data_IF_855833237729
#
_entry.id   IF_855833237729
#
_cell.length_a   1.000
_cell.length_b   1.000
_cell.length_c   1.000
_cell.angle_alpha   90.00
_cell.angle_beta   90.00
_cell.angle_gamma   90.00
#
_symmetry.space_group_name_H-M   'P 1'
#
loop_
_entity.id
_entity.type
_entity.pdbx_description
1 polymer ?
#
# COMPACT_ATOMS: atom_id res chain seq x y z
N UNK A 1 -58.13 -18.56 6.75
CA UNK A 1 -57.39 -17.61 5.51
C UNK A 1 -56.04 -17.02 5.75
N UNK A 2 -54.97 -17.91 5.80
CA UNK A 2 -53.83 -17.36 5.73
C UNK A 2 -53.14 -16.36 4.76
N UNK A 3 -53.11 -15.15 4.68
CA UNK A 3 -52.39 -14.29 4.02
C UNK A 3 -50.74 -14.49 3.98
N UNK A 4 -50.66 -14.81 2.56
CA UNK A 4 -49.12 -14.91 2.69
C UNK A 4 -48.86 -13.54 2.65
N UNK A 5 -47.99 -12.81 3.24
CA UNK A 5 -47.68 -11.33 3.14
C UNK A 5 -46.75 -11.40 1.76
N UNK A 6 -46.09 -10.37 1.32
CA UNK A 6 -45.19 -10.35 -0.14
C UNK A 6 -43.61 -10.41 0.69
N UNK A 7 -42.80 -11.15 -0.34
CA UNK A 7 -41.60 -10.83 -0.21
C UNK A 7 -41.22 -9.40 -0.13
N UNK A 8 -40.20 -8.86 1.36
CA UNK A 8 -40.00 -7.78 1.29
C UNK A 8 -40.15 -6.80 2.81
N UNK A 9 -41.39 -7.19 3.43
CA UNK A 9 -41.71 -6.28 4.71
C UNK A 9 -41.53 -6.82 6.22
N UNK A 10 -40.58 -6.77 6.23
CA UNK A 10 -39.30 -7.07 7.38
C UNK A 10 -38.59 -6.59 7.63
N UNK A 11 -38.28 -5.42 7.39
CA UNK A 11 -37.17 -4.32 7.55
C UNK A 11 -36.65 -4.26 8.67
N UNK A 12 -35.98 -4.18 10.37
CA UNK A 12 -36.09 -4.05 10.77
C UNK A 12 -35.93 -2.33 11.20
N UNK A 13 -35.76 -1.88 12.89
CA UNK A 13 -36.05 -0.09 12.58
C UNK A 13 -34.72 0.35 11.92
N UNK A 14 -33.87 -0.07 12.33
CA UNK A 14 -32.33 0.15 11.94
C UNK A 14 -32.40 0.42 10.30
N UNK A 15 -33.04 0.07 9.40
CA UNK A 15 -32.86 -0.45 8.11
C UNK A 15 -34.07 0.20 7.19
N UNK A 16 -35.00 0.95 8.04
CA UNK A 16 -35.88 1.73 7.61
C UNK A 16 -35.44 3.22 7.90
N UNK A 17 -34.54 3.42 8.45
CA UNK A 17 -34.28 4.81 8.66
C UNK A 17 -33.15 5.27 7.31
N UNK A 18 -33.59 6.76 7.20
CA UNK A 18 -32.97 7.22 5.97
C UNK A 18 -31.43 6.75 5.55
N UNK A 19 -30.82 7.14 4.86
CA UNK A 19 -29.49 6.60 4.35
C UNK A 19 -28.42 6.79 4.96
N UNK A 20 -28.53 8.60 5.29
CA UNK A 20 -27.52 9.66 5.73
C UNK A 20 -28.11 9.26 7.11
N UNK A 21 -28.89 8.86 8.02
CA UNK A 21 -28.46 8.61 9.07
C UNK A 21 -27.81 7.19 9.15
N UNK A 22 -28.27 6.51 8.41
CA UNK A 22 -27.50 5.15 8.57
C UNK A 22 -25.90 5.30 8.75
N UNK A 23 -25.00 6.25 7.34
CA UNK A 23 -24.45 6.91 7.33
C UNK A 23 -23.49 7.79 8.45
N UNK A 24 -24.61 8.43 8.89
CA UNK A 24 -24.17 9.16 10.04
C UNK A 24 -23.51 7.80 10.90
N UNK A 25 -24.96 7.34 11.92
CA UNK A 25 -24.47 5.84 12.52
C UNK A 25 -22.96 5.50 12.48
N UNK A 26 -22.90 5.01 11.20
CA UNK A 26 -21.38 3.78 10.56
C UNK A 26 -20.39 5.01 10.89
N UNK A 27 -20.59 6.73 10.30
CA UNK A 27 -19.00 7.18 10.72
C UNK A 27 -18.90 7.40 12.43
N UNK A 28 -19.88 7.65 13.06
CA UNK A 28 -19.92 7.52 14.54
C UNK A 28 -18.96 6.38 15.30
N UNK A 29 -18.99 5.32 14.69
CA UNK A 29 -18.84 3.65 15.41
C UNK A 29 -17.60 3.70 14.25
N UNK A 30 -17.58 3.60 13.61
CA UNK A 30 -16.57 2.87 12.35
C UNK A 30 -16.83 1.08 12.31
N UNK A 31 -17.84 0.83 12.42
CA UNK A 31 -18.01 -0.98 12.92
C UNK A 31 -18.36 -1.56 11.71
N UNK A 32 -17.37 -2.40 10.85
CA UNK A 32 -17.31 -2.84 9.75
C UNK A 32 -18.28 -4.18 9.97
N UNK A 33 -18.63 -4.83 10.88
CA UNK A 33 -19.68 -5.70 11.04
C UNK A 33 -21.37 -5.16 11.05
N UNK A 34 -21.22 -3.61 10.84
CA UNK A 34 -22.73 -3.29 10.22
C UNK A 34 -22.76 -3.59 9.42
N UNK A 35 -22.17 -3.17 8.03
CA UNK A 35 -22.66 -3.38 6.59
C UNK A 35 -22.52 -4.86 6.62
N UNK A 36 -21.91 -5.51 7.32
CA UNK A 36 -21.87 -7.15 7.00
C UNK A 36 -23.22 -8.02 7.94
N UNK A 37 -24.10 -7.44 9.07
CA UNK A 37 -25.34 -8.07 9.28
C UNK A 37 -26.73 -8.17 8.62
N UNK A 38 -26.55 -6.84 7.63
CA UNK A 38 -27.83 -6.54 6.62
C UNK A 38 -27.09 -6.93 5.22
N UNK A 39 -28.09 -7.45 4.14
CA UNK A 39 -27.71 -6.67 2.65
C UNK A 39 -28.23 -5.52 2.41
N UNK A 40 -29.55 -4.87 3.33
CA UNK A 40 -29.41 -3.60 3.22
C UNK A 40 -28.88 -2.51 3.34
N UNK A 41 -28.28 -2.85 4.98
CA UNK A 41 -27.73 -1.69 5.12
C UNK A 41 -25.62 -1.69 4.22
N UNK A 42 -25.46 -3.35 4.01
CA UNK A 42 -24.65 -3.19 3.37
C UNK A 42 -24.20 -2.13 1.87
N UNK A 43 -26.09 -2.36 1.07
CA UNK A 43 -26.03 -1.24 -0.34
C UNK A 43 -26.23 0.20 0.06
N UNK A 44 -26.34 0.52 1.47
CA UNK A 44 -26.62 1.31 1.85
C UNK A 44 -25.39 2.40 1.64
N UNK A 45 -24.29 1.64 2.54
CA UNK A 45 -22.70 2.00 3.03
C UNK A 45 -22.08 1.53 1.84
N UNK A 46 -22.43 0.75 0.66
CA UNK A 46 -21.48 0.34 -0.59
C UNK A 46 -21.24 1.75 -1.19
N UNK A 47 -21.31 3.09 -0.84
CA UNK A 47 -21.30 4.26 -1.45
C UNK A 47 -19.36 4.27 -1.84
N UNK A 48 -18.52 4.55 -3.06
CA UNK A 48 -17.41 4.88 -3.24
C UNK A 48 -16.75 6.22 -2.38
N UNK A 49 -17.74 7.03 -2.34
CA UNK A 49 -17.63 8.26 -1.04
C UNK A 49 -17.10 7.67 0.39
N UNK A 50 -17.71 7.39 0.85
CA UNK A 50 -17.65 6.63 2.21
C UNK A 50 -16.60 6.15 2.29
N UNK A 51 -16.11 5.02 1.36
CA UNK A 51 -15.13 4.50 0.94
C UNK A 51 -13.47 5.27 1.18
N UNK A 52 -13.27 6.72 0.20
CA UNK A 52 -12.80 7.41 0.03
C UNK A 52 -12.54 8.58 1.45
N UNK A 53 -13.54 8.26 2.22
CA UNK A 53 -13.27 9.41 3.84
C UNK A 53 -12.89 8.25 4.18
N UNK A 54 -13.11 6.93 4.41
CA UNK A 54 -12.34 5.79 5.27
C UNK A 54 -10.80 5.59 4.82
N UNK A 55 -10.69 5.76 3.70
CA UNK A 55 -9.43 5.63 3.34
C UNK A 55 -8.68 6.90 3.64
N UNK A 56 -9.07 8.09 3.91
CA UNK A 56 -8.39 9.47 4.55
C UNK A 56 -8.19 8.88 6.02
N UNK A 57 -9.48 8.72 6.29
CA UNK A 57 -9.30 8.46 7.49
C UNK A 57 -8.00 7.28 7.95
N UNK A 58 -8.01 6.43 7.74
CA UNK A 58 -7.23 5.38 7.93
C UNK A 58 -5.75 5.63 7.72
N UNK A 59 -5.43 5.50 6.66
CA UNK A 59 -4.08 5.70 6.11
C UNK A 59 -3.47 6.98 5.51
N UNK A 60 -4.00 8.54 5.73
CA UNK A 60 -3.43 9.12 6.07
C UNK A 60 -1.82 9.75 6.68
N UNK A 61 -1.02 9.94 6.62
CA UNK A 61 0.13 10.58 7.40
C UNK A 61 -0.05 11.25 8.44
N UNK A 62 0.09 10.80 10.10
CA UNK A 62 0.62 11.35 11.10
C UNK A 62 1.61 12.23 11.35
N UNK A 63 1.45 13.28 10.65
CA UNK A 63 2.91 14.42 10.63
C UNK A 63 2.01 15.48 12.22
N UNK A 64 3.38 16.14 12.82
CA UNK A 64 2.93 17.04 13.47
C UNK A 64 2.59 18.18 13.41
N UNK A 65 2.73 18.53 11.86
CA UNK A 65 2.09 19.72 11.46
C UNK A 65 0.73 19.49 10.64
N UNK A 66 -0.01 18.48 10.55
CA UNK A 66 -1.19 17.88 10.12
C UNK A 66 -2.06 18.22 10.97
N UNK A 67 -1.80 18.71 12.59
CA UNK A 67 -2.45 18.87 13.28
C UNK A 67 -3.42 19.31 13.37
N UNK A 68 -2.98 20.79 12.64
CA UNK A 68 -3.81 22.14 12.81
C UNK A 68 -4.10 22.03 11.17
N UNK A 69 -5.09 22.24 10.63
CA UNK A 69 -5.60 23.05 9.38
C UNK A 69 -5.30 22.37 8.13
N UNK A 70 -5.34 21.01 8.34
CA UNK A 70 -4.52 20.38 7.36
C UNK A 70 -6.03 19.53 6.81
N UNK A 71 -6.18 18.36 8.03
CA UNK A 71 -8.09 18.06 7.82
C UNK A 71 -9.05 18.74 7.87
N UNK A 72 -9.59 19.76 6.14
CA UNK A 72 -10.41 20.68 6.18
C UNK A 72 -11.51 19.79 6.06
N UNK A 73 -13.19 20.09 6.17
CA UNK A 73 -14.44 19.60 6.41
C UNK A 73 -14.33 18.65 4.89
N UNK A 74 -14.26 19.52 3.38
CA UNK A 74 -14.08 19.11 2.56
C UNK A 74 -13.22 17.73 1.94
N UNK A 75 -12.09 17.89 3.09
CA UNK A 75 -11.31 16.63 2.42
C UNK A 75 -11.80 15.53 3.78
N UNK A 76 -12.04 15.83 4.53
CA UNK A 76 -12.80 14.76 5.79
C UNK A 76 -13.66 15.41 6.68
N UNK A 77 -14.88 14.80 6.18
CA UNK A 77 -16.15 15.55 6.74
C UNK A 77 -16.49 14.99 8.24
N UNK A 78 -17.40 15.74 9.33
CA UNK A 78 -17.22 15.33 10.29
C UNK A 78 -18.51 14.66 10.25
N UNK A 79 -18.40 13.26 11.41
CA UNK A 79 -18.03 13.32 12.07
C UNK A 79 -16.43 13.08 12.36
N UNK A 80 -15.90 12.64 10.88
CA UNK A 80 -14.89 11.47 11.01
C UNK A 80 -13.58 12.60 11.33
N UNK A 81 -12.79 12.67 12.42
CA UNK A 81 -11.77 12.86 12.87
C UNK A 81 -10.09 12.22 13.07
N UNK A 82 -9.43 12.43 12.15
CA UNK A 82 -8.33 11.55 12.18
C UNK A 82 -7.37 11.56 13.23
N UNK A 83 -7.13 12.67 14.15
CA UNK A 83 -6.74 12.94 15.34
C UNK A 83 -7.31 12.17 16.44
N UNK A 84 -8.64 11.87 16.74
CA UNK A 84 -9.91 11.52 17.49
C UNK A 84 -9.43 10.08 17.61
N UNK A 85 -9.42 9.12 16.87
CA UNK A 85 -8.50 7.87 16.44
C UNK A 85 -7.18 7.00 17.57
N UNK A 86 -7.22 6.75 18.42
CA UNK A 86 -6.12 6.41 18.92
C UNK A 86 -4.90 5.61 17.69
N UNK A 87 -3.97 5.25 17.83
CA UNK A 87 -3.07 4.59 17.03
C UNK A 87 -3.39 2.81 16.43
N UNK A 88 -3.75 2.40 17.82
CA UNK A 88 -4.48 1.11 18.17
C UNK A 88 -5.82 0.80 16.64
N UNK A 89 -6.70 1.91 17.46
CA UNK A 89 -8.10 2.34 16.55
C UNK A 89 -8.06 2.21 14.72
N UNK A 90 -6.46 3.32 14.73
CA UNK A 90 -6.60 3.57 13.40
C UNK A 90 -5.86 2.41 12.40
N UNK A 91 -4.90 1.45 13.11
CA UNK A 91 -4.00 0.05 12.49
C UNK A 91 -5.84 -0.72 12.41
N UNK A 92 -6.44 -0.67 13.48
CA UNK A 92 -7.27 -1.83 13.36
C UNK A 92 -8.72 -1.42 12.05
N UNK A 93 -8.94 -0.17 11.96
CA UNK A 93 -9.52 0.42 11.00
C UNK A 93 -8.74 -0.02 9.42
N UNK A 94 -7.17 0.21 9.58
CA UNK A 94 -6.62 0.02 8.35
C UNK A 94 -6.59 -1.53 8.01
N UNK A 95 -6.78 -2.50 9.25
CA UNK A 95 -6.66 -3.81 8.60
C UNK A 95 -8.44 -4.35 8.00
N UNK A 96 -9.30 -3.48 8.92
CA UNK A 96 -10.78 -3.62 8.43
C UNK A 96 -10.77 -3.41 6.81
N UNK A 97 -10.41 -1.97 6.12
CA UNK A 97 -10.46 -1.64 5.34
C UNK A 97 -9.71 -2.43 4.19
N UNK A 98 -8.28 -3.01 4.39
CA UNK A 98 -7.52 -3.64 3.70
C UNK A 98 -8.39 -5.39 3.08
N UNK A 99 -8.61 -5.47 4.00
CA UNK A 99 -9.53 -6.95 4.14
C UNK A 99 -10.78 -6.77 3.09
N UNK A 100 -11.35 -6.04 3.41
CA UNK A 100 -12.98 -5.17 2.62
C UNK A 100 -12.70 -5.49 1.13
N UNK A 101 -14.07 -5.85 0.46
CA UNK A 101 -13.65 -6.00 -0.87
C UNK A 101 -13.86 -4.18 -1.16
N UNK A 102 -14.10 -3.42 -0.81
CA UNK A 102 -13.90 -1.99 -1.64
C UNK A 102 -12.77 -1.45 -1.37
N UNK A 103 -11.62 -1.81 -0.81
CA UNK A 103 -10.36 -1.58 -0.91
C UNK A 103 -9.07 -2.21 -1.98
N UNK A 104 -9.91 -1.24 -3.48
CA UNK A 104 -8.87 -1.85 -4.41
C UNK A 104 -8.04 -0.77 -5.01
N UNK A 105 -7.25 -0.98 -6.18
CA UNK A 105 -6.06 -0.09 -6.20
C UNK A 105 -6.52 0.86 -7.04
N UNK A 106 -7.30 1.06 -7.99
CA UNK A 106 -8.26 2.41 -8.31
C UNK A 106 -9.03 3.30 -7.55
N UNK A 107 -9.31 2.84 -6.88
CA UNK A 107 -9.79 3.75 -5.57
C UNK A 107 -8.46 4.38 -4.56
N UNK A 108 -7.51 3.55 -4.60
CA UNK A 108 -6.43 3.77 -3.07
C UNK A 108 -5.45 4.86 -4.26
N UNK A 109 -5.28 4.60 -5.63
CA UNK A 109 -4.83 5.26 -6.54
C UNK A 109 -5.38 7.26 -7.06
N UNK A 110 -6.96 7.17 -6.33
CA UNK A 110 -7.71 8.01 -6.58
C UNK A 110 -7.56 8.81 -5.72
N UNK A 111 -7.10 7.83 -4.10
CA UNK A 111 -7.27 8.85 -2.87
C UNK A 111 -5.73 9.36 -2.76
N UNK A 112 -4.82 8.55 -3.15
CA UNK A 112 -3.21 9.05 -3.13
C UNK A 112 -3.28 10.75 -4.16
N UNK A 113 -3.79 10.67 -5.36
CA UNK A 113 -4.13 11.85 -5.93
C UNK A 113 -4.63 13.19 -4.97
N UNK A 114 -5.46 13.05 -4.77
CA UNK A 114 -6.65 13.46 -3.96
C UNK A 114 -5.62 14.04 -2.71
N UNK A 115 -5.50 13.19 -2.20
CA UNK A 115 -4.22 13.63 -1.06
C UNK A 115 -2.87 14.50 -1.10
N UNK A 116 -2.20 13.76 -2.19
CA UNK A 116 -1.37 14.51 -2.51
C UNK A 116 -1.81 16.21 -2.86
N UNK A 117 -2.66 16.43 -3.86
CA UNK A 117 -3.40 17.65 -4.68
C UNK A 117 -4.00 18.51 -2.83
N UNK A 118 -4.55 18.24 -2.21
CA UNK A 118 -4.94 18.86 -1.26
C UNK A 118 -3.85 19.20 -0.23
N UNK A 119 -2.46 17.91 0.01
CA UNK A 119 -1.14 18.12 0.56
C UNK A 119 -0.77 19.25 -0.33
N UNK A 120 -0.72 19.68 -1.58
CA UNK A 120 0.02 20.90 -2.06
C UNK A 120 -0.80 22.39 -1.52
N UNK A 121 -2.27 22.34 -1.79
CA UNK A 121 -3.07 23.28 -1.20
C UNK A 121 -2.48 23.78 0.01
N UNK A 122 -2.64 22.72 1.12
CA UNK A 122 -1.89 23.51 2.28
C UNK A 122 -1.06 23.93 2.47
N UNK A 123 0.08 22.89 2.05
CA UNK A 123 1.68 23.01 2.72
C UNK A 123 2.21 24.04 1.79
N UNK A 124 1.72 24.39 0.44
CA UNK A 124 2.55 25.38 -0.92
C UNK A 124 1.81 26.38 -0.81
N UNK A 125 1.00 26.43 0.09
CA UNK A 125 -0.01 28.33 0.28
C UNK A 125 0.57 29.13 0.29
N UNK A 126 1.59 29.27 1.36
CA UNK A 126 2.52 30.69 1.66
C UNK A 126 3.55 30.48 0.60
N UNK A 127 3.96 29.87 -0.07
CA UNK A 127 5.26 29.37 -1.14
C UNK A 127 4.79 29.72 -2.77
N UNK A 128 5.81 31.04 -2.85
CA UNK A 128 5.99 31.10 -4.16
C UNK A 128 6.92 30.15 -4.89
N UNK A 129 6.66 29.69 -6.00
CA UNK A 129 7.73 28.73 -6.70
C UNK A 129 7.92 29.47 -7.94
N UNK A 130 9.14 28.88 -8.21
CA UNK A 130 9.64 29.30 -9.14
C UNK A 130 8.68 29.24 -10.95
N UNK A 131 8.83 30.52 -11.78
CA UNK A 131 8.28 30.30 -12.81
C UNK A 131 8.12 29.18 -13.84
N UNK A 132 9.76 28.78 -13.65
CA UNK A 132 9.48 27.27 -14.71
C UNK A 132 8.98 26.03 -14.11
N UNK A 133 8.90 25.94 -12.65
CA UNK A 133 7.81 24.80 -11.71
C UNK A 133 6.75 24.64 -11.20
N UNK A 134 6.44 26.00 -12.37
CA UNK A 134 4.32 25.99 -11.89
C UNK A 134 3.75 25.06 -13.37
N UNK A 135 4.02 24.97 -14.47
CA UNK A 135 3.90 24.11 -15.64
C UNK A 135 3.82 22.40 -14.76
N UNK A 136 4.93 22.12 -14.24
CA UNK A 136 5.12 20.71 -13.64
C UNK A 136 3.75 20.63 -12.95
N UNK A 137 3.67 21.61 -11.66
CA UNK A 137 2.68 21.64 -10.58
C UNK A 137 0.88 21.37 -11.06
N UNK A 138 1.36 22.09 -12.45
CA UNK A 138 -0.11 22.39 -13.13
C UNK A 138 -0.90 21.52 -14.01
N UNK A 139 0.42 20.38 -14.31
CA UNK A 139 0.21 19.15 -14.91
C UNK A 139 0.46 17.74 -14.24
N UNK A 140 0.50 17.82 -12.79
CA UNK A 140 0.95 16.85 -12.07
C UNK A 140 -0.25 15.37 -11.73
N UNK A 141 -1.48 15.92 -12.45
CA UNK A 141 -2.44 14.76 -12.56
C UNK A 141 -2.15 13.97 -13.62
N UNK A 142 -1.29 14.35 -14.62
CA UNK A 142 -1.06 13.35 -15.55
C UNK A 142 0.25 12.69 -15.11
N UNK A 143 1.02 12.97 -14.67
CA UNK A 143 2.01 12.03 -13.70
C UNK A 143 1.06 10.72 -13.14
N UNK A 144 0.34 11.37 -12.30
CA UNK A 144 -0.60 10.27 -11.98
C UNK A 144 -0.96 9.04 -12.48
N UNK A 145 -1.07 9.36 -13.78
CA UNK A 145 -1.55 8.46 -15.31
C UNK A 145 -0.66 7.20 -15.36
N UNK A 146 0.79 7.64 -15.54
CA UNK A 146 1.70 7.19 -15.61
C UNK A 146 3.16 6.77 -14.73
N UNK A 147 2.98 5.73 -14.07
CA UNK A 147 3.64 5.68 -12.99
C UNK A 147 4.67 4.76 -13.10
N UNK A 148 5.18 4.06 -14.35
CA UNK A 148 5.84 2.88 -14.53
C UNK A 148 7.21 3.20 -14.40
N UNK A 149 7.74 4.66 -14.61
CA UNK A 149 9.15 5.27 -14.83
C UNK A 149 9.34 5.91 -12.92
N UNK A 150 8.45 5.89 -12.15
CA UNK A 150 8.51 6.00 -10.99
C UNK A 150 9.25 5.68 -10.01
N UNK A 151 9.82 6.00 -8.96
CA UNK A 151 10.19 4.94 -7.95
C UNK A 151 9.30 4.37 -6.81
N UNK A 152 9.63 3.14 -7.12
CA UNK A 152 8.61 1.97 -6.45
C UNK A 152 9.55 1.64 -5.37
N UNK A 153 10.61 2.28 -5.06
CA UNK A 153 11.05 2.07 -3.78
C UNK A 153 12.54 0.81 -3.47
N UNK A 154 12.99 0.66 -4.88
CA UNK A 154 13.91 -0.26 -5.35
C UNK A 154 15.25 -0.35 -4.35
N UNK A 155 15.42 -1.46 -3.94
CA UNK A 155 16.30 -1.64 -2.59
C UNK A 155 15.56 -1.49 -1.04
N UNK A 156 14.51 -1.23 -0.87
CA UNK A 156 13.39 -0.81 0.41
C UNK A 156 13.84 0.67 1.03
N UNK A 157 14.11 1.22 -0.18
CA UNK A 157 13.79 2.77 0.47
C UNK A 157 13.21 3.30 -0.66
N UNK A 158 12.69 5.37 -0.10
CA UNK A 158 12.38 5.71 -1.34
C UNK A 158 13.83 6.72 -1.68
N UNK A 159 14.08 7.08 -2.89
CA UNK A 159 15.24 8.31 -3.75
C UNK A 159 14.79 9.52 -2.97
N UNK A 160 14.98 10.69 -3.74
CA UNK A 160 14.79 11.72 -3.58
C UNK A 160 13.88 12.72 -3.73
N UNK A 161 13.16 12.04 -4.64
CA UNK A 161 11.54 12.27 -5.03
C UNK A 161 11.91 12.36 -6.86
N UNK A 162 10.36 12.06 -7.30
CA UNK A 162 10.26 11.87 -8.81
C UNK A 162 10.18 13.37 -9.37
N UNK A 163 9.64 14.13 -8.50
CA UNK A 163 9.64 15.42 -9.18
C UNK A 163 9.96 16.27 -7.40
N UNK A 164 10.61 16.99 -7.58
CA UNK A 164 11.54 18.31 -6.64
C UNK A 164 11.21 19.55 -7.40
N UNK A 165 10.54 20.50 -6.89
CA UNK A 165 10.66 21.96 -7.06
C UNK A 165 11.11 22.51 -5.91
N UNK A 166 11.82 23.93 -6.55
CA UNK A 166 12.05 24.82 -6.06
C UNK A 166 10.70 26.14 -5.42
N UNK A 167 10.71 26.08 -4.03
CA UNK A 167 9.71 27.51 -3.62
C UNK A 167 10.46 28.33 -2.31
N UNK A 168 9.91 29.51 -2.54
CA UNK A 168 10.43 30.18 -1.62
C UNK A 168 9.03 30.85 -0.69
N UNK A 169 9.36 30.93 0.36
CA UNK A 169 8.36 31.33 1.59
C UNK A 169 7.72 32.95 1.56
N UNK A 170 6.63 33.12 1.34
CA UNK A 170 6.42 34.46 0.75
C UNK A 170 7.02 35.40 1.90
N UNK A 171 6.96 35.08 3.36
CA UNK A 171 7.34 36.43 4.38
C UNK A 171 8.47 36.28 4.90
N UNK A 172 8.77 35.13 4.82
CA UNK A 172 10.63 35.23 5.18
C UNK A 172 11.57 35.28 3.96
N UNK A 173 11.36 34.62 3.16
CA UNK A 173 11.97 34.75 2.10
C UNK A 173 13.15 33.82 2.05
N UNK A 174 12.83 32.29 2.85
CA UNK A 174 13.49 31.20 3.21
C UNK A 174 13.27 30.38 2.21
N UNK A 175 14.25 29.66 1.55
CA UNK A 175 14.15 28.19 0.41
C UNK A 175 13.30 27.40 1.02
N UNK A 176 13.09 26.64 -0.31
CA UNK A 176 11.88 25.12 0.68
C UNK A 176 12.26 24.92 -1.10
N UNK A 177 12.09 23.46 -0.74
CA UNK A 177 12.36 22.22 -1.70
C UNK A 177 11.20 21.60 -1.45
N UNK A 178 9.98 21.73 -2.69
CA UNK A 178 8.83 20.46 -2.34
C UNK A 178 9.01 19.29 -3.05
N UNK A 179 9.73 18.31 -2.69
CA UNK A 179 9.66 16.81 -3.16
C UNK A 179 8.48 16.23 -3.39
N UNK A 180 7.76 15.30 -4.71
CA UNK A 180 6.61 14.52 -4.73
C UNK A 180 7.22 13.05 -5.06
N UNK A 181 6.76 11.79 -4.69
CA UNK A 181 6.73 10.99 -4.84
C UNK A 181 5.57 9.91 -5.53
N UNK A 182 5.19 9.77 -7.18
CA UNK A 182 3.69 9.73 -7.28
C UNK A 182 3.91 8.28 -7.02
N UNK A 183 4.48 6.60 -7.10
CA UNK A 183 4.14 5.80 -7.19
C UNK A 183 3.74 5.41 -5.28
N UNK A 184 4.14 6.33 -4.08
CA UNK A 184 4.14 6.34 -2.92
C UNK A 184 2.66 7.42 -2.42
N UNK A 185 2.31 8.27 -3.47
CA UNK A 185 0.98 9.00 -3.08
C UNK A 185 1.73 10.30 -2.15
N UNK A 186 3.51 10.70 -2.28
CA UNK A 186 3.98 11.10 -1.09
C UNK A 186 4.19 12.69 -1.04
N UNK A 187 4.42 13.72 -0.60
CA UNK A 187 5.07 15.08 -0.44
C UNK A 187 5.62 15.13 0.43
N UNK A 188 6.77 15.91 0.42
CA UNK A 188 7.72 16.61 1.05
C UNK A 188 7.59 17.87 1.40
N UNK A 189 7.38 18.99 1.90
CA UNK A 189 8.41 20.07 1.86
C UNK A 189 9.09 20.72 2.87
N UNK A 190 10.24 21.50 2.59
CA UNK A 190 11.35 21.10 3.66
C UNK A 190 12.68 22.32 3.41
N UNK A 191 12.98 22.77 4.26
CA UNK A 191 14.02 23.92 4.04
C UNK A 191 16.04 23.15 3.09
N UNK A 192 16.15 23.80 2.62
CA UNK A 192 17.41 23.17 2.21
C UNK A 192 18.52 22.83 3.01
N UNK A 193 19.16 22.04 2.81
CA UNK A 193 20.32 21.06 4.24
C UNK A 193 19.69 20.45 5.53
N UNK A 194 18.34 20.52 5.74
CA UNK A 194 17.77 19.54 6.70
C UNK A 194 18.23 18.34 5.90
N UNK A 195 19.08 16.98 6.81
CA UNK A 195 18.59 15.79 6.62
C UNK A 195 17.73 15.36 6.03
N UNK A 196 17.02 14.69 5.01
CA UNK A 196 16.08 13.78 4.32
C UNK A 196 16.07 12.78 5.58
N UNK A 197 14.67 13.42 6.60
CA UNK A 197 13.99 12.87 7.49
C UNK A 197 12.35 12.20 6.86
N UNK A 198 11.57 11.22 7.52
CA UNK A 198 10.72 11.11 7.42
C UNK A 198 9.43 11.97 7.98
N UNK A 199 9.81 12.96 9.04
CA UNK A 199 9.28 13.93 9.54
C UNK A 199 8.45 15.12 8.64
N UNK A 200 7.20 15.54 8.74
CA UNK A 200 6.33 15.93 7.68
C UNK A 200 6.16 15.16 6.60
N UNK A 201 6.81 14.33 6.14
CA UNK A 201 6.05 13.60 5.11
C UNK A 201 4.77 13.47 5.27
N UNK A 202 3.90 14.11 4.17
CA UNK A 202 2.68 14.41 3.71
C UNK A 202 2.57 12.20 3.18
N UNK A 203 1.23 11.84 3.28
CA UNK A 203 1.80 10.67 2.32
C UNK A 203 0.37 9.76 2.54
N UNK A 204 -0.33 9.24 1.40
CA UNK A 204 -1.14 7.88 1.64
C UNK A 204 -1.08 6.76 0.26
N UNK A 205 -1.15 5.58 0.73
CA UNK A 205 -0.88 5.41 1.73
C UNK A 205 0.08 4.95 2.87
N UNK A 206 -0.64 5.31 3.90
CA UNK A 206 0.79 5.49 5.18
C UNK A 206 0.21 4.29 6.79
N UNK A 207 0.86 3.36 6.65
CA UNK A 207 0.85 2.59 8.18
C UNK A 207 2.06 3.01 9.37
N UNK A 208 1.53 3.40 10.46
CA UNK A 208 2.66 3.44 11.28
C UNK A 208 3.71 2.45 11.41
N UNK A 209 4.88 2.71 11.72
CA UNK A 209 6.10 1.80 11.32
C UNK A 209 6.10 1.06 12.88
N UNK A 210 5.66 2.05 14.31
CA UNK A 210 5.47 1.33 15.66
C UNK A 210 4.47 0.18 15.11
N UNK A 211 3.22 0.03 14.82
CA UNK A 211 1.47 -0.26 14.83
C UNK A 211 1.42 -0.46 13.26
N UNK A 212 2.03 -1.53 12.52
CA UNK A 212 1.91 -1.61 10.71
C UNK A 212 0.55 -2.47 10.55
N UNK A 213 -0.44 -2.09 9.95
CA UNK A 213 -1.18 -2.53 9.43
C UNK A 213 -0.63 -4.37 9.06
N UNK A 214 -1.61 -5.30 8.97
CA UNK A 214 -1.55 -6.83 8.47
C UNK A 214 -2.08 -6.85 6.79
N UNK A 215 -0.89 -7.08 5.95
CA UNK A 215 -1.32 -7.21 5.00
C UNK A 215 -2.18 -8.63 4.62
N UNK A 216 -3.53 -8.12 4.25
CA UNK A 216 -4.59 -8.86 3.84
C UNK A 216 -4.52 -10.48 3.12
N UNK A 217 -5.21 -11.85 3.71
CA UNK A 217 -4.99 -12.67 3.10
C UNK A 217 -5.23 -12.91 0.72
N UNK A 218 -6.39 -11.97 1.05
CA UNK A 218 -6.78 -11.78 -0.21
C UNK A 218 -5.66 -11.11 -1.40
N UNK A 219 -4.72 -10.00 -0.98
CA UNK A 219 -3.69 -10.00 -1.48
C UNK A 219 -2.92 -11.22 -1.95
N UNK A 220 -2.04 -11.93 -1.07
CA UNK A 220 -1.08 -12.96 -1.08
C UNK A 220 -1.54 -14.44 -1.13
N UNK A 221 -2.67 -13.88 -2.17
CA UNK A 221 -3.15 -15.39 -2.90
C UNK A 221 -3.96 -15.35 -4.31
N UNK A 222 -3.68 -16.27 -5.18
CA UNK A 222 -4.50 -16.53 -6.77
C UNK A 222 -5.95 -15.65 -6.71
N UNK A 223 -6.29 -15.20 -7.49
CA UNK A 223 -5.68 -15.21 -8.91
C UNK A 223 -4.45 -14.36 -8.95
N UNK A 224 -3.45 -13.65 -9.46
CA UNK A 224 -2.56 -12.64 -9.26
C UNK A 224 -2.58 -12.16 -11.01
N UNK A 225 -3.46 -10.76 -10.52
CA UNK A 225 -3.30 -9.51 -11.81
C UNK A 225 -2.42 -8.89 -11.61
N UNK A 226 -2.34 -8.04 -12.50
CA UNK A 226 -1.19 -7.10 -12.72
C UNK A 226 -1.81 -6.11 -11.38
N UNK A 227 -3.45 -5.96 -11.20
CA UNK A 227 -3.74 -4.38 -10.09
C UNK A 227 -3.28 -4.96 -8.80
N UNK A 228 -3.41 -6.59 -8.38
CA UNK A 228 -3.45 -6.86 -7.19
C UNK A 228 -1.55 -6.76 -7.18
N UNK A 229 -0.94 -7.40 -7.89
CA UNK A 229 0.61 -6.83 -7.86
C UNK A 229 1.14 -5.70 -7.30
N UNK A 230 0.18 -4.78 -8.44
CA UNK A 230 1.23 -3.84 -7.71
C UNK A 230 0.22 -3.09 -7.19
N UNK A 231 -1.08 -3.43 -6.48
CA UNK A 231 -1.75 -2.79 -4.92
C UNK A 231 -0.61 -3.28 -3.68
N UNK A 232 -0.09 -4.48 -3.89
CA UNK A 232 0.88 -5.35 -3.01
C UNK A 232 1.97 -4.73 -2.99
N UNK A 233 2.92 -4.55 -4.11
CA UNK A 233 3.86 -3.65 -3.92
C UNK A 233 4.00 -2.56 -3.26
N UNK A 234 2.70 -1.43 -3.63
CA UNK A 234 2.45 -0.16 -3.32
C UNK A 234 2.65 -0.33 -1.44
N UNK A 235 2.04 -1.67 -0.81
CA UNK A 235 1.61 -1.81 0.38
C UNK A 235 2.80 -2.48 0.97
N UNK A 236 3.87 -3.00 0.24
CA UNK A 236 4.81 -4.21 0.94
C UNK A 236 5.49 -3.77 1.99
N UNK A 237 5.70 -2.37 1.86
CA UNK A 237 7.02 -1.83 3.09
C UNK A 237 6.10 -1.14 4.04
N UNK A 238 5.18 -0.87 3.93
CA UNK A 238 4.11 -0.31 4.95
C UNK A 238 3.30 -1.35 6.00
N UNK A 239 2.67 -2.35 5.25
CA UNK A 239 1.60 -3.65 5.59
C UNK A 239 2.82 -4.24 6.07
N UNK A 240 2.84 -5.18 7.13
CA UNK A 240 3.58 -6.13 7.20
C UNK A 240 3.31 -7.67 6.68
N UNK A 241 3.72 -8.62 6.25
CA UNK A 241 3.59 -9.93 5.87
C UNK A 241 3.37 -10.92 6.82
N UNK A 242 4.91 -10.91 7.48
CA UNK A 242 4.75 -11.63 8.47
C UNK A 242 4.89 -11.21 9.80
N UNK A 243 4.50 -12.22 10.92
CA UNK A 243 4.84 -11.49 11.88
C UNK A 243 6.05 -11.66 12.99
N UNK A 244 6.82 -12.70 12.36
CA UNK A 244 7.93 -13.31 12.93
C UNK A 244 9.08 -13.33 12.04
N UNK A 245 10.04 -13.88 12.35
CA UNK A 245 11.35 -14.06 11.02
C UNK A 245 11.57 -15.83 10.72
N UNK A 246 10.00 -16.21 10.82
CA UNK A 246 9.82 -17.57 10.26
C UNK A 246 9.47 -17.58 8.98
N UNK A 247 9.11 -16.67 8.14
CA UNK A 247 8.49 -15.56 7.47
C UNK A 247 7.33 -17.12 6.75
N UNK A 248 6.53 -17.20 7.53
CA UNK A 248 5.74 -18.34 7.22
C UNK A 248 4.87 -18.10 5.54
N UNK A 249 4.17 -16.86 6.38
CA UNK A 249 3.18 -16.29 4.88
C UNK A 249 4.06 -16.06 3.22
N UNK A 250 5.31 -15.73 3.67
CA UNK A 250 6.02 -15.59 2.51
C UNK A 250 6.74 -16.61 1.83
N UNK A 251 7.35 -17.24 2.52
CA UNK A 251 7.35 -18.71 2.24
C UNK A 251 6.76 -19.20 1.40
N UNK A 252 5.10 -19.61 2.26
CA UNK A 252 4.30 -19.85 2.06
C UNK A 252 3.64 -19.93 0.07
N UNK A 253 3.93 -18.46 -0.30
CA UNK A 253 3.48 -17.84 -1.23
C UNK A 253 4.37 -18.34 -2.39
N UNK A 254 5.79 -17.91 -2.13
CA UNK A 254 7.19 -18.12 -3.63
C UNK A 254 6.74 -19.63 -3.75
N UNK A 255 6.78 -20.65 -2.50
CA UNK A 255 6.47 -22.04 -2.95
C UNK A 255 5.74 -22.72 -4.00
N UNK A 256 4.13 -21.78 -3.68
CA UNK A 256 2.70 -22.28 -4.47
C UNK A 256 2.98 -21.68 -5.49
N UNK A 257 3.83 -20.43 -5.54
CA UNK A 257 3.82 -20.11 -7.31
C UNK A 257 4.89 -20.87 -7.97
N UNK A 258 5.86 -21.23 -7.41
CA UNK A 258 6.87 -21.91 -8.22
C UNK A 258 6.41 -23.44 -8.56
N UNK A 259 5.40 -23.90 -7.41
CA UNK A 259 4.28 -25.41 -7.88
C UNK A 259 3.67 -24.96 -9.06
N UNK A 260 3.13 -23.11 -9.23
CA UNK A 260 1.85 -23.34 -9.89
C UNK A 260 2.84 -22.77 -10.97
N UNK A 261 4.39 -22.88 -11.35
CA UNK A 261 4.53 -22.77 -12.81
C UNK A 261 4.31 -21.19 -13.52
N UNK A 262 3.70 -20.17 -12.55
CA UNK A 262 3.91 -19.05 -12.90
C UNK A 262 4.97 -17.90 -12.47
N UNK A 263 5.55 -18.27 -13.56
CA UNK A 263 7.13 -17.64 -13.46
C UNK A 263 6.96 -16.12 -13.46
N UNK A 264 6.18 -15.54 -14.37
CA UNK A 264 6.15 -13.40 -14.15
C UNK A 264 6.01 -13.38 -12.84
N UNK A 265 5.03 -13.83 -12.06
CA UNK A 265 4.80 -13.28 -10.81
C UNK A 265 5.99 -13.69 -9.91
N UNK A 266 6.56 -14.86 -9.93
CA UNK A 266 7.33 -15.34 -8.97
C UNK A 266 8.80 -13.98 -9.53
N UNK A 267 8.80 -13.89 -10.34
CA UNK A 267 10.19 -12.79 -10.96
C UNK A 267 9.69 -11.54 -9.85
N UNK A 268 8.21 -11.03 -10.05
CA UNK A 268 8.06 -9.91 -9.33
C UNK A 268 8.03 -10.00 -7.65
N UNK A 269 7.71 -10.99 -7.42
CA UNK A 269 7.79 -11.15 -6.11
C UNK A 269 8.79 -11.31 -5.27
N UNK A 270 9.83 -12.12 -5.81
CA UNK A 270 11.21 -11.76 -5.11
C UNK A 270 12.12 -10.71 -5.33
N UNK A 271 11.50 -9.71 -6.33
CA UNK A 271 12.42 -8.49 -6.13
C UNK A 271 11.28 -7.62 -5.65
N UNK A 272 10.36 -7.75 -4.74
CA UNK A 272 10.12 -7.01 -3.96
C UNK A 272 10.51 -6.85 -2.38
N UNK A 273 10.61 -5.58 -1.60
CA UNK A 273 11.28 -5.40 -0.10
C UNK A 273 9.67 -5.30 0.33
N UNK A 274 9.65 -6.44 1.03
CA UNK A 274 8.28 -6.48 2.32
C UNK A 274 8.80 -6.00 3.27
N UNK A 275 8.01 -5.46 4.43
CA UNK A 275 7.80 -5.32 6.29
C UNK A 275 7.61 -7.15 6.37
N UNK A 276 8.61 -6.92 7.60
CA UNK A 276 7.95 -8.30 8.42
C UNK A 276 7.85 -7.51 9.93
N UNK A 277 6.77 -7.32 10.43
CA UNK A 277 6.63 -6.79 11.80
C UNK A 277 7.99 -6.61 12.79
N UNK A 278 8.08 -7.70 13.44
CA UNK A 278 9.61 -7.97 14.21
C UNK A 278 10.91 -7.51 13.57
N UNK A 279 10.96 -6.92 12.37
CA UNK A 279 11.45 -5.99 11.49
C UNK A 279 11.33 -4.29 11.32
N UNK A 280 12.61 -3.38 12.04
CA UNK A 280 12.27 -1.65 11.70
C UNK A 280 12.20 -1.71 10.38
N UNK A 281 12.95 -2.84 9.27
CA UNK A 281 12.88 -1.91 8.13
C UNK A 281 12.65 -3.17 7.37
N UNK A 282 12.06 -2.48 5.90
CA UNK A 282 11.41 -3.81 4.61
C UNK A 282 13.21 -4.90 4.71
N UNK A 283 12.86 -6.13 4.33
CA UNK A 283 13.43 -6.61 3.35
C UNK A 283 13.57 -7.40 2.45
N UNK A 284 14.61 -7.20 1.07
CA UNK A 284 13.99 -8.18 0.35
C UNK A 284 13.45 -9.59 0.75
N UNK A 285 11.76 -9.80 -0.32
CA UNK A 285 11.23 -11.22 0.26
C UNK A 285 12.13 -12.24 0.07
N UNK A 286 12.09 -12.87 1.19
CA UNK A 286 13.00 -13.81 1.85
C UNK A 286 12.72 -15.09 0.94
N UNK A 287 14.12 -15.53 0.47
CA UNK A 287 14.13 -17.29 -0.08
C UNK A 287 15.13 -17.65 0.63
N UNK A 288 14.35 -19.53 0.46
CA UNK A 288 14.92 -20.14 1.47
C UNK A 288 14.99 -21.84 0.93
N UNK A 289 16.02 -22.44 1.35
CA UNK A 289 16.48 -23.87 0.63
C UNK A 289 15.66 -24.52 0.29
N UNK A 290 14.75 -24.33 0.99
CA UNK A 290 13.10 -24.74 0.51
C UNK A 290 12.28 -24.42 -1.02
N UNK A 291 12.83 -23.61 -1.26
CA UNK A 291 12.38 -22.73 -2.61
C UNK A 291 13.42 -23.43 -4.01
N UNK A 292 14.53 -23.68 -3.47
CA UNK A 292 15.26 -24.04 -4.92
C UNK A 292 15.03 -25.56 -4.85
N UNK A 293 14.58 -26.36 -3.78
CA UNK A 293 14.43 -27.68 -3.88
C UNK A 293 12.97 -27.58 -4.59
N UNK A 294 12.35 -27.35 -4.48
CA UNK A 294 10.63 -27.05 -4.78
C UNK A 294 11.25 -26.38 -6.67
N UNK A 295 11.70 -25.59 -6.81
CA UNK A 295 12.25 -24.86 -8.34
C UNK A 295 12.83 -26.46 -8.94
N UNK A 296 13.99 -27.28 -7.84
CA UNK A 296 14.42 -28.25 -8.80
C UNK A 296 13.29 -29.37 -9.63
N UNK A 297 12.60 -29.78 -8.03
CA UNK A 297 11.03 -30.69 -8.41
C UNK A 297 10.53 -30.43 -8.94
N UNK A 298 10.21 -29.30 -10.12
CA UNK A 298 9.40 -28.80 -10.89
C UNK A 298 9.65 -28.46 -12.02
N UNK A 299 10.85 -28.16 -12.47
CA UNK A 299 12.09 -28.11 -13.34
C UNK A 299 11.87 -29.01 -14.88
N UNK A 300 10.92 -29.02 -15.20
CA UNK A 300 10.22 -29.31 -16.51
C UNK A 300 11.60 -30.26 -17.13
N UNK A 301 12.58 -29.30 -17.69
CA UNK A 301 13.81 -29.74 -18.78
C UNK A 301 15.17 -28.60 -17.86
N UNK A 302 16.10 -28.62 -18.83
CA UNK A 302 17.14 -27.79 -18.43
C UNK A 302 16.96 -26.42 -19.01
N UNK A 303 17.34 -25.31 -18.74
CA UNK A 303 17.53 -23.86 -18.54
C UNK A 303 16.01 -23.62 -17.88
N UNK A 304 15.83 -23.93 -16.87
CA UNK A 304 14.61 -23.49 -16.06
C UNK A 304 14.40 -22.16 -15.83
N UNK A 305 13.66 -21.33 -16.18
CA UNK A 305 13.97 -19.54 -15.71
C UNK A 305 13.39 -19.28 -14.24
N UNK A 306 12.93 -20.45 -13.28
CA UNK A 306 12.72 -20.25 -12.02
C UNK A 306 14.52 -20.60 -11.39
N UNK A 307 15.22 -21.48 -11.60
CA UNK A 307 16.06 -22.05 -11.34
C UNK A 307 17.31 -20.83 -11.98
N UNK A 308 17.10 -20.13 -12.88
CA UNK A 308 17.92 -19.24 -13.55
C UNK A 308 18.07 -18.06 -12.82
N UNK A 309 16.60 -17.73 -12.46
CA UNK A 309 16.86 -16.56 -11.66
C UNK A 309 17.20 -16.82 -9.89
N UNK A 310 17.11 -17.61 -9.68
CA UNK A 310 17.44 -18.28 -8.38
C UNK A 310 18.76 -18.08 -7.85
N UNK A 311 19.81 -18.70 -9.29
CA UNK A 311 21.06 -19.04 -9.36
C UNK A 311 21.60 -17.44 -9.55
N UNK A 312 21.03 -16.58 -10.54
CA UNK A 312 21.80 -15.66 -10.90
C UNK A 312 21.45 -14.43 -9.68
N UNK A 313 20.58 -14.32 -8.94
CA UNK A 313 19.49 -13.27 -8.05
C UNK A 313 20.20 -13.76 -6.85
N UNK A 314 20.19 -14.93 -6.33
CA UNK A 314 19.70 -15.18 -4.76
C UNK A 314 20.70 -16.29 -4.47
N UNK A 315 21.81 -16.50 -5.36
CA UNK A 315 22.82 -17.48 -4.93
C UNK A 315 23.41 -17.61 -3.46
N UNK A 316 23.60 -16.37 -2.82
CA UNK A 316 23.81 -16.57 -1.31
C UNK A 316 22.74 -16.13 -0.25
N UNK A 317 21.99 -16.62 -0.96
CA UNK A 317 20.52 -17.06 0.22
C UNK A 317 20.64 -18.78 0.45
N UNK A 318 21.46 -19.26 -0.29
CA UNK A 318 22.18 -20.88 0.36
C UNK A 318 23.19 -20.59 0.66
N UNK A 319 22.63 -21.96 2.20
CA UNK A 319 23.75 -21.96 3.81
C UNK A 319 24.67 -23.10 2.53
N UNK A 320 25.66 -22.24 3.00
CA UNK A 320 27.46 -23.03 2.62
C UNK A 320 27.49 -24.32 2.75
N UNK A 321 26.94 -25.02 3.92
CA UNK A 321 26.87 -26.23 4.53
C UNK A 321 25.97 -27.38 2.99
N UNK A 322 25.48 -26.75 1.99
CA UNK A 322 24.47 -27.16 1.41
C UNK A 322 24.92 -27.28 -0.06
N UNK A 323 25.78 -27.77 -0.02
CA UNK A 323 27.04 -27.90 -1.26
C UNK A 323 26.24 -29.11 -2.39
N UNK A 324 25.51 -29.64 -2.45
CA UNK A 324 24.58 -30.60 -2.98
C UNK A 324 23.92 -29.93 -3.53
N UNK A 325 22.88 -29.15 -2.87
CA UNK A 325 22.02 -28.05 -3.63
C UNK A 325 22.44 -27.17 -4.58
N UNK A 326 23.76 -26.32 -4.63
CA UNK A 326 24.32 -25.74 -5.62
C UNK A 326 24.74 -26.56 -6.77
N UNK A 327 25.16 -27.80 -6.21
CA UNK A 327 25.54 -28.37 -7.61
C UNK A 327 24.49 -28.90 -8.42
N UNK A 328 23.44 -29.47 -7.79
CA UNK A 328 22.29 -29.69 -8.39
C UNK A 328 21.61 -28.34 -9.46
N UNK A 329 21.99 -27.21 -8.87
CA UNK A 329 20.92 -25.90 -9.38
C UNK A 329 21.76 -25.76 -10.56
N UNK A 330 23.25 -25.43 -10.63
CA UNK A 330 24.14 -25.42 -11.49
C UNK A 330 23.98 -26.64 -12.71
N UNK A 331 23.57 -27.97 -12.60
CA UNK A 331 23.87 -28.74 -13.04
C UNK A 331 22.27 -28.43 -14.49
N UNK A 332 21.20 -28.22 -13.43
CA UNK A 332 20.15 -27.31 -13.80
C UNK A 332 19.84 -26.44 -14.60
N UNK A 333 20.69 -25.10 -14.48
CA UNK A 333 21.09 -23.66 -14.85
C UNK A 333 21.33 -23.53 -16.30
N UNK A 334 22.05 -25.33 -16.75
CA UNK A 334 22.71 -25.12 -17.83
C UNK A 334 23.94 -24.31 -18.37
N UNK A 335 24.65 -24.11 -17.13
CA UNK A 335 26.22 -22.82 -17.37
C UNK A 335 27.35 -23.70 -18.61
N UNK A 336 26.83 -23.40 -19.52
CA UNK A 336 27.99 -22.79 -20.27
C UNK A 336 28.79 -21.39 -19.64
N UNK A 337 30.19 -22.30 -19.37
CA UNK A 337 30.96 -21.46 -18.52
C UNK A 337 30.71 -19.75 -17.94
N UNK A 338 30.93 -19.74 -16.96
CA UNK A 338 31.57 -18.50 -16.32
C UNK A 338 33.45 -18.93 -16.62
#
# INVERSE_FOLDING_TARGET
MNQLSPPGQNRCHLENLPVEIIQEIFFHCLEFNLPRASLCISRVLSDPTIYTWLIRLAFSSANESSKSGFFTPDFLPPPLSFFALSEHQRRDLQDEILASRWCTLPLIRKCQREYVEHAIRRKCRDLDLVPDDHYALANINSRFSNLESCDKGWGGSRSKGDLILKARDRNTDVEYKVAVWFHFGALQVRKPNKLVTDLDLFRLPCCLPELPACMPNKLLGPPWTDTKLELLQLLSMDAYIDADDSFTRSRRILRQVIRDRDFPTFQRLVNMHIRCQCYKYPVRWPVFPTHFQVALKYADEHDDPFIKLLVEQRWDDIPANLLHLKDQLMSKAGTSHM
#
